data_IF_260679321280
#
_entry.id   IF_260679321280
#
_cell.length_a   1.000
_cell.length_b   1.000
_cell.length_c   1.000
_cell.angle_alpha   90.00
_cell.angle_beta   90.00
_cell.angle_gamma   90.00
#
_symmetry.space_group_name_H-M   'P 1'
#
loop_
_entity.id
_entity.type
_entity.pdbx_description
1 polymer ?
#
# COMPACT_ATOMS: atom_id res chain seq x y z
N UNK A 1 40.44 -38.63 2.48
CA UNK A 1 39.32 -38.95 1.08
C UNK A 1 38.15 -38.59 1.93
N UNK A 2 37.93 -36.92 1.14
CA UNK A 2 36.52 -35.86 1.71
C UNK A 2 35.60 -36.13 0.55
N UNK A 3 34.86 -36.54 0.49
CA UNK A 3 33.86 -36.81 -0.80
C UNK A 3 33.16 -35.57 -0.48
N UNK A 4 32.88 -34.72 -1.51
CA UNK A 4 32.64 -33.21 -1.84
C UNK A 4 30.83 -33.61 -1.81
N UNK A 5 29.86 -33.36 -1.04
CA UNK A 5 28.65 -33.25 -1.32
C UNK A 5 28.69 -32.02 -2.44
N UNK A 6 27.93 -32.07 -3.45
CA UNK A 6 27.92 -30.88 -4.36
C UNK A 6 26.09 -30.37 -3.84
N UNK A 7 25.90 -29.30 -3.87
CA UNK A 7 24.83 -28.89 -3.95
C UNK A 7 23.57 -29.22 -4.77
N UNK A 8 22.33 -29.70 -4.48
CA UNK A 8 20.84 -30.19 -5.68
C UNK A 8 21.10 -29.16 -6.87
N UNK A 9 21.28 -29.50 -7.75
CA UNK A 9 20.92 -28.33 -9.51
C UNK A 9 19.25 -28.71 -9.53
N UNK A 10 18.78 -27.42 -9.16
CA UNK A 10 17.61 -27.14 -10.03
C UNK A 10 17.11 -27.79 -10.90
N UNK A 11 16.49 -28.56 -10.78
CA UNK A 11 15.95 -29.20 -12.67
C UNK A 11 15.23 -28.22 -13.43
N UNK A 12 15.94 -28.05 -14.85
CA UNK A 12 14.55 -27.15 -15.40
C UNK A 12 13.32 -27.50 -15.43
N UNK A 13 12.66 -28.32 -15.25
CA UNK A 13 11.56 -28.59 -14.46
C UNK A 13 10.45 -27.99 -13.90
N UNK A 14 11.17 -27.34 -12.81
CA UNK A 14 11.04 -26.83 -11.74
C UNK A 14 10.53 -25.44 -11.99
N UNK A 15 11.31 -24.97 -12.50
CA UNK A 15 10.88 -23.40 -13.18
C UNK A 15 9.51 -22.69 -13.41
N UNK A 16 9.32 -23.49 -14.48
CA UNK A 16 7.44 -23.63 -14.71
C UNK A 16 6.71 -23.83 -13.94
N UNK A 17 6.69 -24.70 -12.67
CA UNK A 17 5.70 -24.97 -11.90
C UNK A 17 6.29 -23.53 -10.55
N UNK A 18 7.15 -22.85 -10.37
CA UNK A 18 7.23 -21.97 -9.32
C UNK A 18 7.07 -20.56 -10.20
N UNK A 19 6.67 -20.30 -11.70
CA UNK A 19 6.46 -19.51 -12.01
C UNK A 19 4.55 -19.61 -12.15
N UNK A 20 4.10 -20.74 -12.14
CA UNK A 20 2.67 -21.27 -12.22
C UNK A 20 2.43 -20.55 -10.90
N UNK A 21 3.27 -21.13 -9.23
CA UNK A 21 2.51 -20.67 -8.59
C UNK A 21 2.66 -18.82 -8.10
N UNK A 22 3.73 -18.31 -8.75
CA UNK A 22 3.70 -17.31 -8.39
C UNK A 22 2.81 -16.31 -9.33
N UNK A 23 2.22 -16.69 -10.62
CA UNK A 23 1.35 -16.23 -11.44
C UNK A 23 -0.02 -16.43 -10.66
N UNK A 24 -0.44 -17.39 -9.89
CA UNK A 24 -1.48 -17.78 -9.31
C UNK A 24 -1.66 -16.92 -8.11
N UNK A 25 -0.38 -16.88 -7.34
CA UNK A 25 -0.75 -16.23 -6.29
C UNK A 25 -0.98 -14.69 -6.20
N UNK A 26 -0.29 -14.24 -7.36
CA UNK A 26 -0.60 -13.02 -7.91
C UNK A 26 -2.23 -12.53 -8.71
N UNK A 27 -2.38 -13.57 -8.86
CA UNK A 27 -4.22 -13.28 -9.65
C UNK A 27 -5.21 -13.61 -8.27
N UNK A 28 -4.60 -14.22 -6.62
CA UNK A 28 -5.58 -14.70 -5.86
C UNK A 28 -5.08 -13.07 -4.84
N UNK A 29 -4.22 -12.39 -5.00
CA UNK A 29 -3.78 -10.78 -4.60
C UNK A 29 -4.78 -10.09 -5.36
N UNK A 30 -4.73 -9.80 -6.31
CA UNK A 30 -5.19 -9.21 -7.37
C UNK A 30 -7.05 -9.24 -7.14
N UNK A 31 -7.56 -10.30 -7.04
CA UNK A 31 -8.40 -10.44 -7.14
C UNK A 31 -9.53 -10.19 -5.26
N UNK A 32 -8.51 -10.55 -4.58
CA UNK A 32 -8.85 -10.16 -2.81
C UNK A 32 -8.51 -8.57 -2.94
N UNK A 33 -7.73 -7.84 -3.45
CA UNK A 33 -7.62 -6.40 -3.09
C UNK A 33 -8.69 -5.62 -3.37
N UNK A 34 -9.22 -6.37 -4.51
CA UNK A 34 -10.74 -5.52 -5.30
C UNK A 34 -11.81 -5.98 -4.69
N UNK A 35 -11.70 -7.12 -4.23
CA UNK A 35 -13.07 -7.64 -3.26
C UNK A 35 -12.75 -7.30 -1.94
N UNK A 36 -11.69 -6.92 -1.41
CA UNK A 36 -11.90 -6.13 -0.26
C UNK A 36 -12.05 -4.74 -0.49
N UNK A 37 -11.33 -4.07 -1.46
CA UNK A 37 -11.97 -2.34 -1.60
C UNK A 37 -13.81 -1.93 -1.56
N UNK A 38 -14.12 -3.19 -2.37
CA UNK A 38 -15.77 -3.18 -3.02
C UNK A 38 -16.41 -3.98 -1.89
N UNK A 39 -16.06 -4.93 -0.88
CA UNK A 39 -16.94 -5.49 0.08
C UNK A 39 -16.17 -5.37 1.31
N UNK A 40 -15.21 -5.12 1.68
CA UNK A 40 -14.34 -5.11 2.47
C UNK A 40 -13.90 -6.35 3.19
N UNK A 41 -13.24 -6.72 4.24
CA UNK A 41 -12.38 -7.40 4.49
C UNK A 41 -12.88 -8.60 5.08
N UNK A 42 -14.64 -8.59 4.95
CA UNK A 42 -15.47 -9.92 5.12
C UNK A 42 -15.37 -10.97 4.11
N UNK A 43 -15.30 -10.97 2.75
CA UNK A 43 -15.38 -11.76 1.91
C UNK A 43 -14.76 -12.80 1.65
N UNK A 44 -15.40 -14.16 2.12
CA UNK A 44 -15.10 -15.37 2.31
C UNK A 44 -13.60 -15.81 1.38
N UNK A 45 -12.52 -16.68 1.64
CA UNK A 45 -11.20 -17.03 0.87
C UNK A 45 -12.07 -18.04 -0.05
N UNK A 46 -12.88 -18.77 -0.14
CA UNK A 46 -13.82 -19.37 -1.18
C UNK A 46 -14.26 -18.65 -2.46
N UNK A 47 -15.01 -17.50 -2.40
CA UNK A 47 -15.38 -16.36 -3.08
C UNK A 47 -13.78 -15.43 -4.22
N UNK A 48 -12.64 -15.28 -3.06
CA UNK A 48 -11.73 -15.04 -3.65
C UNK A 48 -11.13 -15.96 -4.45
N UNK A 49 -11.08 -17.07 -4.42
CA UNK A 49 -10.39 -18.59 -5.33
C UNK A 49 -11.13 -18.07 -6.60
N UNK A 50 -12.62 -18.24 -6.61
CA UNK A 50 -13.60 -18.03 -7.59
C UNK A 50 -13.56 -17.07 -8.22
N UNK A 51 -13.07 -15.70 -7.98
CA UNK A 51 -12.68 -14.78 -8.38
C UNK A 51 -11.12 -14.51 -9.05
N UNK A 52 -10.45 -15.05 -8.14
CA UNK A 52 -9.08 -15.24 -8.99
C UNK A 52 -8.97 -16.42 -10.27
N UNK A 53 -10.56 -17.14 -10.25
CA UNK A 53 -9.71 -18.47 -11.53
C UNK A 53 -9.34 -19.71 -10.80
N UNK A 54 -8.87 -19.93 -9.49
CA UNK A 54 -8.32 -20.82 -8.62
C UNK A 54 -8.51 -21.82 -8.03
N UNK A 55 -8.04 -22.87 -7.81
CA UNK A 55 -8.85 -23.79 -6.89
C UNK A 55 -8.88 -23.33 -5.60
N UNK A 56 -10.02 -23.22 -4.37
CA UNK A 56 -9.42 -23.57 -3.13
C UNK A 56 -8.10 -23.79 -2.42
N UNK A 57 -7.91 -24.82 -3.17
CA UNK A 57 -6.64 -25.66 -1.95
C UNK A 57 -5.44 -24.72 -2.79
N UNK A 58 -5.61 -24.36 -3.56
CA UNK A 58 -4.89 -23.42 -3.99
C UNK A 58 -4.14 -21.93 -3.46
N UNK A 59 -5.35 -21.40 -2.80
CA UNK A 59 -5.72 -20.42 -2.16
C UNK A 59 -4.77 -20.65 -0.90
N UNK A 60 -5.47 -21.66 -0.32
CA UNK A 60 -5.01 -22.43 1.03
C UNK A 60 -3.51 -22.44 1.36
N UNK A 61 -3.12 -23.13 -0.13
CA UNK A 61 -1.60 -23.11 0.07
C UNK A 61 -0.57 -22.35 0.08
N UNK A 62 -1.55 -20.88 -0.58
CA UNK A 62 -0.72 -19.40 -0.45
C UNK A 62 -0.40 -19.16 0.50
N UNK A 63 -1.97 -19.00 1.34
CA UNK A 63 -2.75 -18.48 2.56
C UNK A 63 -3.40 -19.18 2.94
N UNK A 64 -2.45 -19.97 4.22
CA UNK A 64 -3.42 -20.76 4.88
C UNK A 64 -4.33 -20.21 5.85
N UNK A 65 -3.93 -18.71 5.78
CA UNK A 65 -5.62 -18.16 6.62
C UNK A 65 -6.14 -16.77 6.07
N UNK A 66 -7.28 -16.76 6.51
CA UNK A 66 -7.73 -15.27 5.64
C UNK A 66 -6.98 -13.92 6.67
N UNK A 67 -6.46 -13.82 8.05
CA UNK A 67 -5.21 -13.08 7.90
C UNK A 67 -4.03 -12.78 7.76
N UNK A 68 -3.10 -14.41 6.91
CA UNK A 68 -2.10 -14.14 6.44
C UNK A 68 -2.18 -13.51 4.74
N UNK A 69 -3.47 -13.77 4.10
CA UNK A 69 -4.13 -13.18 3.39
C UNK A 69 -4.34 -11.32 2.80
N UNK A 70 -4.92 -11.27 3.99
CA UNK A 70 -5.12 -9.60 4.48
C UNK A 70 -3.85 -9.08 4.71
N UNK A 71 -2.72 -9.60 5.31
CA UNK A 71 -1.61 -9.28 5.78
C UNK A 71 -0.76 -8.98 4.16
N UNK A 72 -1.27 -9.76 3.76
CA UNK A 72 0.23 -9.72 2.29
C UNK A 72 -0.62 -8.90 1.43
N UNK A 73 -2.46 -8.43 1.12
CA UNK A 73 -3.13 -7.67 0.75
C UNK A 73 -2.19 -5.91 1.25
N UNK A 74 -2.22 -6.20 2.25
CA UNK A 74 -2.33 -4.69 3.18
C UNK A 74 -0.58 -4.28 2.57
N UNK A 75 0.11 -5.10 3.10
CA UNK A 75 1.68 -4.71 2.48
C UNK A 75 1.83 -4.82 1.07
N UNK A 76 1.20 -5.74 0.25
CA UNK A 76 1.17 -4.99 -1.55
C UNK A 76 0.90 -3.67 -2.00
N UNK A 77 -0.42 -3.47 -0.89
CA UNK A 77 -0.85 -2.11 -0.89
C UNK A 77 0.35 -1.09 -0.65
N UNK A 78 0.82 -1.48 0.14
CA UNK A 78 1.81 0.08 0.34
C UNK A 78 3.65 -0.31 -0.24
N UNK A 79 3.35 -1.49 -0.99
CA UNK A 79 4.30 -1.57 -1.91
C UNK A 79 4.45 -0.68 -2.93
N UNK A 80 2.60 -1.16 -3.02
CA UNK A 80 2.13 0.08 -4.75
C UNK A 80 2.78 1.50 -4.34
N UNK A 81 2.32 1.97 -3.43
CA UNK A 81 2.36 3.15 -2.79
C UNK A 81 4.03 3.46 -2.81
N UNK A 82 4.61 2.76 -2.44
CA UNK A 82 6.11 3.10 -2.32
C UNK A 82 6.93 3.15 -3.68
N UNK A 83 6.09 1.83 -4.90
CA UNK A 83 6.68 2.31 -6.14
C UNK A 83 6.36 3.57 -6.64
N UNK A 84 5.02 4.42 -6.19
CA UNK A 84 4.46 6.07 -6.58
C UNK A 84 5.26 6.41 -6.47
N UNK A 85 5.87 6.68 -4.98
CA UNK A 85 6.59 7.52 -4.46
C UNK A 85 8.04 7.83 -5.17
N UNK A 86 8.30 6.22 -5.55
CA UNK A 86 9.73 6.22 -6.24
C UNK A 86 9.54 6.80 -7.87
N UNK A 87 8.19 6.79 -8.59
CA UNK A 87 8.26 7.39 -9.17
C UNK A 87 8.28 8.86 -9.72
N UNK A 88 7.36 9.53 -8.51
CA UNK A 88 7.43 10.98 -8.22
C UNK A 88 8.73 11.34 -8.00
N UNK A 89 9.69 10.55 -7.61
CA UNK A 89 11.02 10.84 -6.70
C UNK A 89 11.87 11.42 -8.46
N UNK A 90 11.32 10.48 -9.28
CA UNK A 90 12.31 10.11 -10.48
C UNK A 90 11.72 10.98 -11.50
N UNK A 91 10.75 12.23 -11.10
CA UNK A 91 10.19 13.03 -12.28
C UNK A 91 10.92 14.38 -12.23
N UNK A 92 10.85 15.33 -12.79
CA UNK A 92 11.30 16.55 -13.10
C UNK A 92 11.06 17.38 -12.40
N UNK A 93 9.95 17.71 -12.18
CA UNK A 93 8.99 18.73 -11.42
C UNK A 93 8.44 18.14 -10.51
N UNK A 94 9.32 19.43 -8.91
CA UNK A 94 9.25 18.59 -7.70
C UNK A 94 7.95 19.04 -7.04
N UNK A 95 7.38 20.12 -7.71
CA UNK A 95 5.71 20.46 -7.22
C UNK A 95 4.79 19.83 -7.76
N UNK A 96 5.05 19.29 -8.82
CA UNK A 96 3.61 18.14 -9.27
C UNK A 96 3.88 17.15 -8.74
N UNK A 97 5.42 16.42 -8.41
CA UNK A 97 5.91 15.13 -8.18
C UNK A 97 5.05 14.89 -6.77
N UNK A 98 5.24 15.97 -6.16
CA UNK A 98 4.73 16.02 -4.55
C UNK A 98 3.55 16.28 -4.46
N UNK A 99 2.51 17.22 -5.23
CA UNK A 99 1.10 17.26 -5.12
C UNK A 99 0.66 16.03 -5.37
N UNK A 100 0.94 15.58 -6.61
CA UNK A 100 0.49 14.37 -7.16
C UNK A 100 0.61 12.94 -6.32
N UNK A 101 1.88 12.49 -5.81
CA UNK A 101 1.49 12.10 -4.72
C UNK A 101 0.99 11.67 -3.45
N UNK A 102 1.03 13.36 -3.00
CA UNK A 102 0.26 13.72 -1.61
C UNK A 102 -1.72 13.27 -2.40
N UNK A 103 -2.11 13.46 -3.30
CA UNK A 103 -3.70 13.71 -4.02
C UNK A 103 -3.56 11.28 -3.80
N UNK A 104 -2.27 11.05 -4.28
CA UNK A 104 -2.63 9.36 -4.82
C UNK A 104 -2.56 8.95 -3.33
N UNK A 105 -2.00 9.70 -1.99
CA UNK A 105 -1.72 9.12 -0.68
C UNK A 105 -3.36 9.20 -0.37
N UNK A 106 -3.71 10.57 0.08
CA UNK A 106 -5.56 10.66 0.50
C UNK A 106 -6.25 9.89 -0.19
N UNK A 107 -6.36 9.42 -1.48
CA UNK A 107 -7.11 8.68 -2.17
C UNK A 107 -7.04 7.07 -1.54
N UNK A 108 -6.23 6.80 -1.47
CA UNK A 108 -5.70 5.68 -0.74
C UNK A 108 -5.70 5.04 0.94
N UNK A 109 -5.36 6.18 1.40
CA UNK A 109 -5.86 6.47 2.61
C UNK A 109 -7.44 6.10 3.51
N UNK A 110 -8.41 6.53 2.36
CA UNK A 110 -10.12 6.94 1.97
C UNK A 110 -10.76 5.43 2.25
N UNK A 111 -9.64 4.53 0.81
CA UNK A 111 -9.95 2.65 0.86
C UNK A 111 -9.27 1.68 1.65
N UNK A 112 -9.19 1.81 2.89
CA UNK A 112 -8.03 1.21 3.09
C UNK A 112 -7.56 0.88 4.34
N UNK A 113 -8.21 1.85 5.12
CA UNK A 113 -7.99 1.83 6.60
C UNK A 113 -9.04 0.54 7.48
N UNK A 114 -9.67 0.29 6.67
CA UNK A 114 -10.73 -1.11 6.78
C UNK A 114 -9.67 -2.34 7.10
N UNK A 115 -8.31 -2.31 6.64
CA UNK A 115 -7.61 -3.78 6.57
C UNK A 115 -7.08 -3.81 7.91
N UNK A 116 -6.27 -3.19 7.96
CA UNK A 116 -5.37 -2.52 9.49
C UNK A 116 -6.33 -2.93 10.62
N UNK A 117 -7.54 -2.13 10.78
CA UNK A 117 -8.40 -2.11 11.36
C UNK A 117 -9.18 -3.44 11.70
N UNK A 118 -9.41 -4.13 10.76
CA UNK A 118 -9.47 -5.91 10.52
C UNK A 118 -8.57 -6.55 11.41
N UNK A 119 -7.17 -6.30 10.93
CA UNK A 119 -6.28 -7.67 11.13
C UNK A 119 -5.86 -6.64 13.19
N UNK A 120 -5.94 -5.69 12.91
CA UNK A 120 -5.93 -5.06 14.59
C UNK A 120 -7.25 -5.88 15.52
N UNK A 121 -8.28 -6.09 14.81
CA UNK A 121 -9.12 -6.97 16.08
C UNK A 121 -9.25 -8.44 16.13
N UNK A 122 -7.95 -8.95 15.03
CA UNK A 122 -7.53 -10.31 14.78
C UNK A 122 -6.15 -10.24 15.70
N UNK A 123 -5.96 -9.25 16.78
CA UNK A 123 -4.66 -9.45 17.57
C UNK A 123 -3.35 -9.40 16.54
N UNK A 124 -3.49 -8.85 15.30
CA UNK A 124 -2.04 -8.90 14.58
C UNK A 124 -1.40 -8.04 14.53
N UNK A 125 -0.24 -7.43 14.82
CA UNK A 125 0.82 -6.58 15.18
C UNK A 125 0.78 -5.79 13.64
N UNK A 126 0.27 -4.82 13.33
CA UNK A 126 0.00 -4.59 11.84
C UNK A 126 1.26 -3.84 11.55
N UNK A 127 1.42 -2.81 12.45
CA UNK A 127 3.14 -2.19 12.77
C UNK A 127 4.20 -3.04 12.16
N UNK A 128 4.45 -4.36 13.37
CA UNK A 128 5.38 -5.26 12.81
C UNK A 128 5.25 -5.58 11.60
N UNK A 129 4.55 -6.35 10.61
CA UNK A 129 3.93 -6.75 9.49
C UNK A 129 4.44 -5.80 8.56
N UNK A 130 4.23 -4.06 9.04
CA UNK A 130 4.35 -3.13 7.68
C UNK A 130 5.49 -2.28 7.82
N UNK A 131 6.23 -2.51 8.95
CA UNK A 131 7.62 -1.95 9.47
C UNK A 131 8.67 -1.96 8.19
N UNK A 132 8.92 -2.25 7.46
CA UNK A 132 10.20 -2.36 6.39
C UNK A 132 9.62 -1.56 5.55
N UNK A 133 8.41 -1.43 5.19
CA UNK A 133 7.50 -0.78 3.89
C UNK A 133 7.45 0.65 4.07
N UNK A 134 6.49 0.39 5.34
CA UNK A 134 6.21 1.78 6.03
C UNK A 134 7.36 2.88 6.05
N UNK A 135 8.89 2.11 6.80
CA UNK A 135 9.97 3.19 6.97
C UNK A 135 10.17 3.41 5.51
N UNK A 136 9.81 2.71 4.55
CA UNK A 136 10.86 2.90 3.33
C UNK A 136 9.62 4.14 2.27
N UNK A 137 8.42 4.27 2.46
CA UNK A 137 7.51 4.98 2.42
C UNK A 137 7.79 6.18 2.87
N UNK A 138 7.95 6.16 4.68
CA UNK A 138 8.52 7.53 5.02
C UNK A 138 9.11 8.22 4.53
N UNK A 139 11.02 7.56 4.38
CA UNK A 139 12.08 8.35 3.94
C UNK A 139 11.23 8.88 2.38
N UNK A 140 11.06 7.80 1.44
CA UNK A 140 10.46 8.70 -0.03
C UNK A 140 9.30 9.73 0.52
N UNK A 141 8.39 9.45 0.71
CA UNK A 141 7.79 11.36 1.27
C UNK A 141 8.45 12.18 2.06
N UNK A 142 9.31 11.94 3.01
CA UNK A 142 10.15 12.96 3.21
C UNK A 142 11.05 13.38 2.42
N UNK A 143 11.70 12.68 1.17
CA UNK A 143 12.06 13.48 0.29
C UNK A 143 11.23 14.19 -0.71
N UNK A 144 10.63 13.73 -1.01
CA UNK A 144 9.32 14.60 -2.03
C UNK A 144 8.72 15.75 -0.82
N UNK A 145 8.91 15.86 -0.02
CA UNK A 145 8.41 16.79 0.82
C UNK A 145 9.37 18.03 1.05
N UNK A 146 10.96 17.34 1.71
CA UNK A 146 12.18 18.60 1.33
C UNK A 146 12.04 19.22 -0.17
N UNK A 147 12.10 18.28 -1.39
CA UNK A 147 12.04 18.94 -2.88
C UNK A 147 11.14 19.86 -3.15
N UNK A 148 10.06 19.50 -2.42
CA UNK A 148 8.74 20.78 -2.74
C UNK A 148 9.12 22.34 -1.77
N UNK A 149 9.83 21.74 -0.48
CA UNK A 149 10.04 23.33 0.27
C UNK A 149 10.88 23.64 -0.68
N UNK A 150 12.08 23.48 -1.17
CA UNK A 150 13.40 23.40 -1.54
C UNK A 150 12.91 24.49 -2.82
N UNK A 151 11.95 24.09 -3.45
CA UNK A 151 11.45 24.46 -4.61
C UNK A 151 9.96 26.27 -4.19
N UNK A 152 9.92 25.86 -2.95
CA UNK A 152 9.56 27.31 -2.41
C UNK A 152 7.40 26.40 -2.66
N UNK A 153 7.11 25.97 -2.54
CA UNK A 153 5.86 25.23 -3.21
C UNK A 153 5.09 24.77 -2.25
N UNK A 154 5.60 24.58 -0.52
CA UNK A 154 5.51 24.14 0.36
C UNK A 154 5.52 24.72 1.57
N UNK A 155 5.13 25.10 2.47
CA UNK A 155 5.44 25.89 3.61
C UNK A 155 6.66 25.15 4.51
N UNK A 156 7.71 25.89 4.93
CA UNK A 156 9.21 24.84 5.22
C UNK A 156 8.62 24.61 6.54
N UNK A 157 7.88 24.45 7.78
CA UNK A 157 6.99 24.25 9.06
C UNK A 157 6.87 23.42 9.12
N UNK A 158 6.07 22.04 7.88
CA UNK A 158 5.70 21.13 8.12
C UNK A 158 7.06 19.97 8.29
N UNK A 159 6.86 18.54 8.85
CA UNK A 159 7.42 17.80 8.76
C UNK A 159 6.17 16.32 8.01
N UNK A 160 7.10 15.40 7.44
CA UNK A 160 6.91 13.97 7.08
C UNK A 160 5.58 13.28 8.23
N UNK A 161 5.62 13.61 9.58
CA UNK A 161 4.98 13.83 10.57
C UNK A 161 3.67 13.99 10.58
N UNK A 162 3.77 15.64 10.19
CA UNK A 162 2.64 16.66 9.90
C UNK A 162 2.23 15.81 9.15
N UNK A 163 2.52 15.76 7.57
CA UNK A 163 1.64 14.76 6.85
C UNK A 163 0.77 13.88 6.98
N UNK A 164 1.75 12.59 7.66
CA UNK A 164 1.09 11.30 7.86
C UNK A 164 -0.25 11.93 8.81
N UNK A 165 -0.05 12.36 9.51
CA UNK A 165 -1.42 13.54 10.52
C UNK A 165 -2.58 13.76 10.03
N UNK A 166 -2.14 14.88 9.00
CA UNK A 166 -3.35 15.55 7.78
C UNK A 166 -3.60 14.21 7.04
N UNK A 167 -3.36 13.48 6.50
CA UNK A 167 -3.86 12.41 5.79
C UNK A 167 -4.49 11.24 6.48
N UNK A 168 -4.07 10.84 8.02
CA UNK A 168 -4.87 9.98 8.71
C UNK A 168 -6.25 11.08 9.72
N UNK A 169 -6.36 12.00 9.87
CA UNK A 169 -7.22 12.94 10.13
C UNK A 169 -8.18 13.13 8.89
N UNK A 170 -7.78 13.42 7.82
CA UNK A 170 -8.80 13.02 6.47
C UNK A 170 -9.45 12.25 6.33
N UNK A 171 -8.57 11.20 6.20
CA UNK A 171 -10.00 10.07 6.11
C UNK A 171 -10.60 9.96 7.47
N UNK A 172 -10.20 9.99 8.43
CA UNK A 172 -10.83 10.40 9.88
C UNK A 172 -12.68 11.23 9.30
N UNK A 173 -11.93 12.59 8.85
CA UNK A 173 -13.12 13.55 8.28
C UNK A 173 -14.14 13.13 7.44
N UNK A 174 -13.66 12.29 6.26
CA UNK A 174 -14.53 12.09 4.64
C UNK A 174 -15.28 11.14 5.20
N UNK A 175 -14.58 10.32 6.38
CA UNK A 175 -15.95 9.10 6.55
C UNK A 175 -16.61 9.76 7.81
N UNK A 176 -16.27 10.51 7.85
CA UNK A 176 -17.94 11.07 9.33
C UNK A 176 -18.61 12.51 8.29
N UNK A 177 -17.98 12.51 6.94
CA UNK A 177 -19.02 13.09 6.01
C UNK A 177 -19.73 12.78 5.00
N UNK A 178 -20.16 13.57 3.95
CA UNK A 178 -20.89 12.71 2.91
C UNK A 178 -19.49 12.68 1.59
N UNK A 179 -19.43 11.52 0.74
CA UNK A 179 -19.01 11.18 -0.19
C UNK A 179 -18.27 12.30 -0.83
N UNK A 180 -19.45 12.92 -1.46
CA UNK A 180 -18.91 14.31 -2.22
C UNK A 180 -17.99 15.29 -1.77
N UNK A 181 -17.62 15.18 -0.18
CA UNK A 181 -17.03 16.26 0.27
C UNK A 181 -15.38 15.62 0.65
N UNK A 182 -15.08 14.25 0.29
CA UNK A 182 -13.62 13.90 -0.49
C UNK A 182 -12.46 14.80 -0.59
N UNK A 183 -12.98 15.16 -1.91
CA UNK A 183 -12.43 15.93 -3.08
C UNK A 183 -11.89 17.26 -2.36
N UNK A 184 -13.21 17.92 -2.16
CA UNK A 184 -13.32 19.36 -1.37
C UNK A 184 -12.10 19.14 0.00
N UNK A 185 -12.23 18.59 0.59
CA UNK A 185 -11.06 18.05 1.73
C UNK A 185 -9.82 17.66 1.41
N UNK A 186 -9.72 17.26 0.38
CA UNK A 186 -8.25 17.03 -0.32
C UNK A 186 -7.58 18.11 -0.95
N UNK A 187 -8.47 19.19 -1.66
CA UNK A 187 -8.11 20.37 -2.28
C UNK A 187 -7.89 21.32 -1.30
N UNK A 188 -8.79 21.58 -0.26
CA UNK A 188 -8.23 22.08 1.07
C UNK A 188 -7.30 21.87 1.92
N UNK A 189 -6.44 20.62 1.62
CA UNK A 189 -5.65 20.10 2.55
C UNK A 189 -3.91 20.72 1.68
N UNK A 190 -4.50 20.30 0.35
CA UNK A 190 -3.17 20.92 -0.87
C UNK A 190 -3.10 22.44 -0.74
N UNK A 191 -4.49 23.17 -0.47
CA UNK A 191 -3.79 24.53 0.06
C UNK A 191 -3.43 24.82 1.14
N UNK A 192 -3.77 24.18 2.09
CA UNK A 192 -3.08 24.22 3.42
C UNK A 192 -1.21 24.23 3.49
N UNK A 193 -1.20 23.37 2.72
CA UNK A 193 0.36 23.33 2.57
C UNK A 193 1.15 23.99 1.51
N UNK A 194 0.19 24.86 1.27
CA UNK A 194 0.86 25.88 0.40
C UNK A 194 1.55 26.77 1.29
N UNK A 195 2.85 27.70 0.91
CA UNK A 195 2.80 28.77 1.61
C UNK A 195 2.06 29.91 1.74
N UNK A 196 2.06 30.92 3.18
CA UNK A 196 1.17 32.01 3.44
C UNK A 196 1.52 32.59 2.25
N UNK A 197 0.64 33.61 1.54
CA UNK A 197 0.93 34.56 0.85
C UNK A 197 0.66 35.80 1.92
N UNK A 198 2.40 35.94 1.78
CA UNK A 198 3.00 37.34 2.79
C UNK A 198 2.24 38.47 2.35
#
# INVERSE_FOLDING_TARGET
>A
MNAGTAPPTSTAADRPLRADARRNRERVLAAADEAFALEGPGVPLDEIARRAGVGAGTVHRHFPTKEALLQAVLVGRLEGMLAEARAALAAADPVESFFGFFRIMTDYAQNKMDLAEALGRQGVDVRAVTHDVATALRRALDELLTRAQDAGAVRADITVDDLHALVVGTVAAVRASAPQDAVRVGALLSDALRPGKG
#
